data_IF_008558556534
#
_entry.id   IF_008558556534
#
_cell.length_a   1.000
_cell.length_b   1.000
_cell.length_c   1.000
_cell.angle_alpha   90.00
_cell.angle_beta   90.00
_cell.angle_gamma   90.00
#
_symmetry.space_group_name_H-M   'P 1'
#
loop_
_entity.id
_entity.type
_entity.pdbx_description
1 polymer ?
#
# COMPACT_ATOMS: atom_id res chain seq x y z
N UNK A 1 -31.51 -26.73 -13.91
CA UNK A 1 -30.61 -25.98 -14.46
C UNK A 1 -31.19 -25.28 -16.16
N UNK A 2 -31.57 -25.67 -16.93
CA UNK A 2 -32.42 -25.45 -17.64
C UNK A 2 -33.65 -24.27 -17.91
N UNK A 3 -33.96 -24.96 -16.95
CA UNK A 3 -35.89 -24.17 -16.05
C UNK A 3 -35.16 -23.15 -15.31
N UNK A 4 -34.22 -23.43 -14.75
CA UNK A 4 -33.57 -22.06 -13.88
C UNK A 4 -33.12 -20.79 -14.95
N UNK A 5 -32.32 -21.04 -15.99
CA UNK A 5 -31.87 -20.30 -16.68
C UNK A 5 -33.32 -19.95 -17.88
N UNK A 6 -34.18 -20.55 -18.34
CA UNK A 6 -34.93 -20.60 -18.92
C UNK A 6 -36.14 -19.21 -17.87
N UNK A 7 -35.88 -19.14 -17.00
CA UNK A 7 -37.08 -17.98 -16.41
C UNK A 7 -35.79 -16.87 -16.23
N UNK A 8 -34.72 -17.14 -15.87
CA UNK A 8 -33.67 -15.90 -15.87
C UNK A 8 -34.03 -15.17 -17.10
N UNK A 9 -33.96 -15.74 -17.92
CA UNK A 9 -33.83 -14.96 -19.35
C UNK A 9 -35.15 -14.51 -19.93
N UNK A 10 -36.37 -14.99 -19.17
CA UNK A 10 -37.42 -14.30 -19.20
C UNK A 10 -37.62 -12.63 -18.05
N UNK A 11 -37.27 -12.61 -17.24
CA UNK A 11 -36.97 -11.73 -16.46
C UNK A 11 -35.73 -10.88 -16.83
N UNK A 12 -35.55 -11.10 -18.15
CA UNK A 12 -34.80 -9.81 -18.66
C UNK A 12 -33.49 -10.06 -18.66
N UNK A 13 -32.78 -11.16 -17.61
CA UNK A 13 -31.59 -11.31 -17.28
C UNK A 13 -30.59 -11.38 -19.32
N UNK A 14 -30.04 -9.88 -19.25
CA UNK A 14 -29.39 -9.63 -20.17
C UNK A 14 -27.34 -9.91 -20.17
N UNK A 15 -27.28 -10.50 -19.12
CA UNK A 15 -25.59 -10.80 -18.54
C UNK A 15 -25.51 -12.67 -18.66
N UNK A 16 -25.29 -12.95 -19.23
CA UNK A 16 -24.78 -14.37 -19.69
C UNK A 16 -23.44 -14.82 -18.80
N UNK A 17 -22.73 -14.44 -18.04
CA UNK A 17 -21.87 -13.82 -17.43
C UNK A 17 -22.44 -14.68 -15.98
N UNK A 18 -21.49 -15.88 -15.07
CA UNK A 18 -21.85 -16.23 -13.70
C UNK A 18 -21.68 -15.08 -13.09
N UNK A 19 -22.41 -14.75 -11.53
CA UNK A 19 -22.04 -13.85 -10.97
C UNK A 19 -21.03 -14.12 -10.06
N UNK A 20 -20.30 -13.07 -9.42
CA UNK A 20 -19.71 -13.13 -8.54
C UNK A 20 -19.67 -14.23 -7.10
N UNK A 21 -18.70 -15.27 -7.66
CA UNK A 21 -18.72 -16.38 -6.35
C UNK A 21 -18.47 -15.83 -5.25
N UNK A 22 -18.89 -16.15 -3.91
CA UNK A 22 -18.27 -15.93 -2.33
C UNK A 22 -16.95 -16.68 -2.81
N UNK A 23 -15.49 -16.21 -2.97
CA UNK A 23 -14.66 -16.49 -2.90
C UNK A 23 -13.87 -17.14 -1.45
N UNK A 24 -12.82 -17.45 -1.45
CA UNK A 24 -12.41 -17.52 -0.11
C UNK A 24 -12.21 -16.46 0.77
N UNK A 25 -12.60 -16.42 1.83
CA UNK A 25 -12.10 -15.08 2.58
C UNK A 25 -11.05 -15.05 2.91
N UNK A 26 -10.57 -13.75 2.37
CA UNK A 26 -9.12 -13.16 2.50
C UNK A 26 -8.62 -13.18 4.07
N UNK A 27 -7.51 -13.50 4.58
CA UNK A 27 -6.90 -13.62 5.44
C UNK A 27 -6.67 -11.63 5.72
N UNK A 28 -6.18 -11.16 4.91
CA UNK A 28 -6.51 -9.56 4.80
C UNK A 28 -7.54 -9.07 4.44
N UNK A 29 -7.90 -8.47 6.26
CA UNK A 29 -8.39 -7.62 6.72
C UNK A 29 -8.30 -6.12 6.48
N UNK A 30 -9.05 -4.68 6.16
CA UNK A 30 -8.92 -3.43 5.98
C UNK A 30 -8.21 -2.99 7.51
N UNK A 31 -8.99 -3.39 8.73
CA UNK A 31 -8.41 -3.19 10.26
C UNK A 31 -6.41 -3.54 9.80
N UNK A 32 -6.98 -4.79 9.51
CA UNK A 32 -5.04 -5.02 9.51
C UNK A 32 -4.18 -4.30 8.24
N UNK A 33 -4.46 -4.14 7.26
CA UNK A 33 -4.01 -3.23 6.61
C UNK A 33 -3.50 -1.70 6.98
N UNK A 34 -5.08 -1.33 7.56
CA UNK A 34 -4.71 -0.33 8.87
C UNK A 34 -3.48 -0.05 9.44
N UNK A 35 -3.54 -0.77 10.61
CA UNK A 35 -1.93 -1.13 11.53
C UNK A 35 -0.27 -1.08 10.27
N UNK A 36 -0.71 -2.25 10.01
CA UNK A 36 0.66 -1.86 8.13
C UNK A 36 0.55 -0.74 7.82
N UNK A 37 0.13 -0.18 7.62
CA UNK A 37 0.21 1.72 7.00
C UNK A 37 0.78 2.28 8.29
N UNK A 38 -0.23 1.93 9.83
CA UNK A 38 0.90 2.74 10.80
C UNK A 38 2.27 2.63 10.89
N UNK A 39 2.35 1.62 10.98
CA UNK A 39 3.94 1.05 11.14
C UNK A 39 4.72 1.68 9.84
N UNK A 40 4.38 1.73 8.77
CA UNK A 40 4.81 2.34 7.79
C UNK A 40 4.96 3.71 8.16
N UNK A 41 3.85 4.63 8.53
CA UNK A 41 4.34 5.87 8.74
C UNK A 41 5.16 5.89 9.78
N UNK A 42 5.04 5.45 11.17
CA UNK A 42 6.21 5.85 12.23
C UNK A 42 7.87 5.67 11.72
N UNK A 43 7.74 4.63 10.64
CA UNK A 43 9.50 4.51 10.03
C UNK A 43 9.15 4.20 8.41
N UNK A 44 9.55 5.31 8.07
CA UNK A 44 9.15 5.12 6.34
C UNK A 44 10.55 4.56 5.91
N UNK A 45 11.41 4.04 6.59
CA UNK A 45 12.91 3.63 6.13
C UNK A 45 12.40 1.78 7.01
N UNK A 46 11.28 1.33 6.20
CA UNK A 46 10.96 -0.02 7.29
C UNK A 46 11.92 -1.19 5.51
N UNK A 47 12.03 -2.57 6.53
CA UNK A 47 12.36 -3.61 5.81
C UNK A 47 11.24 -4.48 5.70
N UNK A 48 10.61 -5.34 4.71
CA UNK A 48 9.45 -6.10 4.94
C UNK A 48 9.73 -7.46 5.84
N UNK A 49 11.04 -7.80 6.60
CA UNK A 49 11.82 -8.66 7.56
C UNK A 49 11.30 -7.97 8.81
N UNK A 50 11.33 -6.65 9.09
CA UNK A 50 10.63 -6.05 10.07
C UNK A 50 9.52 -6.17 10.61
N UNK A 51 8.82 -5.70 9.30
CA UNK A 51 7.30 -6.20 9.21
C UNK A 51 7.03 -7.71 9.41
N UNK A 52 7.28 -8.44 9.37
CA UNK A 52 7.30 -9.91 9.87
C UNK A 52 7.85 -10.12 11.50
N UNK A 53 8.54 -9.53 11.68
CA UNK A 53 8.73 -9.79 13.31
C UNK A 53 7.77 -8.73 14.38
N UNK A 54 7.41 -7.86 13.80
CA UNK A 54 6.40 -6.93 14.32
C UNK A 54 4.56 -7.95 13.99
N UNK A 55 4.59 -8.76 12.49
CA UNK A 55 3.71 -9.50 12.65
C UNK A 55 3.56 -10.50 12.28
N UNK A 56 3.93 -11.20 13.17
CA UNK A 56 4.29 -12.70 13.45
C UNK A 56 3.03 -14.21 13.08
N UNK A 57 2.14 -13.48 12.93
CA UNK A 57 0.56 -14.10 12.79
C UNK A 57 0.62 -14.29 10.86
N UNK A 58 1.19 -13.28 10.41
CA UNK A 58 1.38 -13.35 9.06
C UNK A 58 2.10 -13.46 8.14
N UNK A 59 2.26 -13.88 7.24
CA UNK A 59 3.02 -14.60 6.37
C UNK A 59 3.84 -12.99 5.56
N UNK A 60 4.95 -13.46 5.05
CA UNK A 60 5.99 -12.57 4.27
C UNK A 60 5.53 -12.51 3.16
N UNK A 61 4.52 -13.28 2.45
CA UNK A 61 4.05 -13.12 0.90
C UNK A 61 2.99 -12.28 1.54
N UNK A 62 2.04 -12.24 2.47
CA UNK A 62 1.00 -11.38 2.34
C UNK A 62 1.22 -10.28 2.63
N UNK A 63 2.37 -9.81 3.85
CA UNK A 63 2.71 -8.62 3.69
C UNK A 63 2.99 -7.65 2.50
N UNK A 64 3.60 -8.43 1.65
CA UNK A 64 4.39 -8.06 0.81
C UNK A 64 3.40 -7.68 -0.27
N UNK A 65 2.11 -8.22 -0.66
CA UNK A 65 1.06 -8.06 -1.01
C UNK A 65 -0.19 -6.84 -0.67
N UNK A 66 -0.23 -6.61 0.67
CA UNK A 66 -0.70 -5.72 1.44
C UNK A 66 -0.12 -4.29 0.69
N UNK A 67 1.21 -4.53 0.90
CA UNK A 67 2.05 -3.20 1.02
C UNK A 67 2.52 -2.48 -0.42
N UNK A 68 2.36 -4.03 -1.52
CA UNK A 68 2.39 -3.48 -2.80
C UNK A 68 0.59 -3.27 -3.63
N UNK A 69 -0.38 -4.14 -3.46
CA UNK A 69 -1.46 -4.50 -3.55
C UNK A 69 -2.44 -3.57 -3.51
N UNK A 70 -2.11 -3.34 -1.88
CA UNK A 70 -3.42 -2.68 -1.16
C UNK A 70 -3.38 -1.10 -1.24
N UNK A 71 -1.91 -0.91 -0.41
CA UNK A 71 -1.57 0.38 -0.22
C UNK A 71 -0.18 1.04 -1.29
N UNK A 72 -0.29 0.44 -2.27
CA UNK A 72 0.49 0.82 -3.38
C UNK A 72 1.84 1.28 -3.49
N UNK A 73 2.36 0.94 -2.28
CA UNK A 73 3.85 1.25 -1.93
C UNK A 73 5.00 1.05 -2.81
N UNK A 74 5.56 1.49 -3.43
CA UNK A 74 6.86 1.60 -3.98
C UNK A 74 8.40 1.18 -2.78
N UNK A 75 9.31 0.37 -3.44
CA UNK A 75 10.65 0.57 -2.84
C UNK A 75 11.46 1.75 -3.46
N UNK A 76 12.08 2.81 -2.76
CA UNK A 76 12.78 3.41 -3.91
C UNK A 76 14.18 3.55 -2.67
N UNK A 77 15.34 4.17 -3.29
CA UNK A 77 16.61 4.26 -3.11
C UNK A 77 16.49 5.01 -2.61
N UNK A 78 17.30 5.84 -1.32
CA UNK A 78 17.54 6.71 -0.69
C UNK A 78 18.62 7.63 -1.59
N UNK A 79 18.56 8.88 -1.21
CA UNK A 79 19.61 9.60 -2.42
C UNK A 79 20.61 10.30 -1.56
N UNK A 80 21.61 9.78 -1.93
CA UNK A 80 22.75 10.30 -1.41
C UNK A 80 22.97 11.97 -1.26
N UNK A 81 23.13 12.04 -0.08
CA UNK A 81 23.62 13.88 0.51
C UNK A 81 24.90 14.00 0.51
N UNK A 82 25.49 14.92 0.01
CA UNK A 82 26.75 14.81 0.04
C UNK A 82 27.37 15.57 1.33
N UNK A 83 26.56 16.22 2.52
CA UNK A 83 26.88 16.30 3.65
C UNK A 83 25.60 16.65 4.46
N UNK A 84 25.84 16.07 5.97
CA UNK A 84 25.32 16.30 7.02
C UNK A 84 25.12 18.38 7.54
N UNK A 85 23.66 18.52 7.22
CA UNK A 85 24.36 19.91 7.28
C UNK A 85 23.56 20.29 8.69
N UNK A 86 24.11 21.20 9.22
CA UNK A 86 23.80 21.70 10.85
C UNK A 86 22.79 22.89 10.25
N UNK A 87 22.07 23.22 11.28
CA UNK A 87 21.40 24.34 11.58
C UNK A 87 21.63 25.62 10.74
N UNK A 88 22.79 26.10 11.16
CA UNK A 88 24.00 27.06 10.84
C UNK A 88 23.91 27.10 9.24
N UNK A 89 24.44 25.55 9.03
CA UNK A 89 24.58 25.71 7.30
C UNK A 89 23.35 26.02 6.42
N UNK A 90 22.11 25.37 6.79
CA UNK A 90 20.91 25.83 6.77
C UNK A 90 20.24 26.90 6.31
N UNK A 91 20.51 27.79 7.47
CA UNK A 91 19.95 29.27 7.50
C UNK A 91 20.85 29.94 6.68
N UNK A 92 22.35 29.59 6.70
CA UNK A 92 23.11 30.35 5.50
C UNK A 92 23.05 30.04 4.15
N UNK A 93 22.53 28.76 4.05
CA UNK A 93 21.95 28.09 2.62
C UNK A 93 20.33 29.28 1.95
N UNK A 94 19.96 28.99 2.78
CA UNK A 94 18.34 29.90 2.92
C UNK A 94 18.71 31.54 2.37
N UNK A 95 18.82 31.87 3.31
CA UNK A 95 19.79 33.24 2.86
C UNK A 95 20.20 33.67 1.69
N UNK A 96 21.53 33.31 1.22
CA UNK A 96 21.97 33.01 -0.21
C UNK A 96 21.26 32.49 -1.35
N UNK A 97 20.43 31.79 -1.22
CA UNK A 97 19.16 30.88 -2.22
C UNK A 97 18.25 32.43 -2.26
N UNK A 98 18.00 32.99 -1.08
CA UNK A 98 16.77 34.32 -1.53
C UNK A 98 17.13 35.69 -2.16
N UNK A 99 18.49 35.85 -1.53
CA UNK A 99 19.23 36.57 -1.76
C UNK A 99 20.12 36.56 -3.54
N UNK A 100 19.87 35.04 -4.41
CA UNK A 100 19.78 34.84 -5.64
C UNK A 100 18.48 35.23 -6.38
N UNK A 101 17.69 34.74 -5.59
CA UNK A 101 16.26 35.16 -6.28
C UNK A 101 15.62 36.42 -6.68
N UNK A 102 16.25 37.19 -6.12
CA UNK A 102 16.07 38.54 -6.23
C UNK A 102 16.49 39.39 -6.70
#
# INVERSE_FOLDING_TARGET
MVRKWVRQCNDERTNVHDEARSGRPSVVNDGLVGKVNDKILENSRFTIGLLCNEFPQISKTVLHEIVINRLKYSKLCSRWVPKMLTDDHKTKLLGSALTFLT
#
